data_IF_949746440333
#
_entry.id   IF_949746440333
#
_cell.length_a   1.000
_cell.length_b   1.000
_cell.length_c   1.000
_cell.angle_alpha   90.00
_cell.angle_beta   90.00
_cell.angle_gamma   90.00
#
_symmetry.space_group_name_H-M   'P 1'
#
loop_
_entity.id
_entity.type
_entity.pdbx_description
1 polymer ?
#
# COMPACT_ATOMS: atom_id res chain seq x y z
N UNK A 1 -35.38 -23.93 -7.61
CA UNK A 1 -33.75 -23.58 -7.07
C UNK A 1 -33.12 -24.80 -7.31
N UNK A 2 -32.55 -24.87 -8.32
CA UNK A 2 -31.09 -25.66 -8.82
C UNK A 2 -29.80 -24.96 -8.36
N UNK A 3 -29.21 -26.35 -7.54
CA UNK A 3 -28.11 -26.00 -7.00
C UNK A 3 -27.14 -26.74 -8.19
N UNK A 4 -26.32 -26.29 -9.47
CA UNK A 4 -25.79 -26.76 -9.81
C UNK A 4 -24.61 -25.56 -10.62
N UNK A 5 -23.65 -25.71 -10.12
CA UNK A 5 -22.44 -24.41 -10.17
C UNK A 5 -21.37 -24.74 -11.44
N UNK A 6 -22.11 -24.17 -12.87
CA UNK A 6 -20.89 -24.10 -14.12
C UNK A 6 -20.96 -22.61 -14.12
N UNK A 7 -19.90 -22.28 -13.73
CA UNK A 7 -19.54 -20.80 -14.24
C UNK A 7 -19.33 -20.19 -14.96
N UNK A 8 -19.96 -19.83 -15.91
CA UNK A 8 -20.13 -19.16 -17.19
C UNK A 8 -18.59 -18.72 -17.29
N UNK A 9 -17.93 -18.85 -18.30
CA UNK A 9 -16.86 -18.43 -19.05
C UNK A 9 -17.02 -16.44 -18.81
N UNK A 10 -18.05 -15.83 -19.36
CA UNK A 10 -17.96 -14.33 -19.46
C UNK A 10 -17.93 -13.63 -17.91
N UNK A 11 -18.58 -14.69 -16.79
CA UNK A 11 -18.63 -14.58 -15.58
C UNK A 11 -16.95 -14.46 -14.99
N UNK A 12 -16.42 -15.59 -15.22
CA UNK A 12 -14.88 -15.49 -15.23
C UNK A 12 -13.92 -14.49 -15.72
N UNK A 13 -13.74 -14.21 -17.07
CA UNK A 13 -13.48 -13.20 -17.68
C UNK A 13 -13.82 -12.12 -17.39
N UNK A 14 -14.88 -11.40 -16.52
CA UNK A 14 -15.04 -10.23 -16.06
C UNK A 14 -14.57 -10.27 -14.67
N UNK A 15 -14.80 -11.48 -13.95
CA UNK A 15 -13.93 -11.26 -12.99
C UNK A 15 -12.33 -10.94 -12.84
N UNK A 16 -11.49 -11.89 -13.68
CA UNK A 16 -10.00 -11.82 -13.59
C UNK A 16 -9.60 -10.55 -14.85
N UNK A 17 -10.35 -9.57 -15.08
CA UNK A 17 -10.80 -8.33 -15.58
C UNK A 17 -10.94 -7.62 -14.52
N UNK A 18 -11.90 -7.83 -13.81
CA UNK A 18 -11.94 -6.77 -12.52
C UNK A 18 -10.81 -6.44 -11.50
N UNK A 19 -10.36 -7.89 -11.05
CA UNK A 19 -8.98 -7.63 -10.08
C UNK A 19 -7.83 -7.66 -10.63
N UNK A 20 -7.60 -7.93 -11.47
CA UNK A 20 -6.08 -7.47 -12.46
C UNK A 20 -5.51 -6.30 -11.89
N UNK A 21 -6.71 -5.15 -12.32
CA UNK A 21 -5.85 -3.73 -11.82
C UNK A 21 -5.36 -3.33 -9.82
N UNK A 22 -5.98 -4.07 -9.55
CA UNK A 22 -5.93 -4.45 -7.95
C UNK A 22 -4.29 -4.88 -7.95
N UNK A 23 -4.67 -5.98 -8.39
CA UNK A 23 -3.10 -6.58 -8.38
C UNK A 23 -1.79 -6.09 -8.60
N UNK A 24 -2.00 -5.52 -10.05
CA UNK A 24 -1.20 -4.38 -10.28
C UNK A 24 -0.28 -3.34 -9.72
N UNK A 25 -1.72 -2.95 -8.99
CA UNK A 25 -1.83 -1.75 -8.14
C UNK A 25 -0.54 -2.28 -6.76
N UNK A 26 -1.47 -3.39 -6.54
CA UNK A 26 -0.53 -3.99 -5.21
C UNK A 26 0.84 -4.18 -5.19
N UNK A 27 1.80 -4.75 -6.77
CA UNK A 27 2.96 -5.09 -6.31
C UNK A 27 3.43 -3.46 -7.01
N UNK A 28 3.01 -2.97 -7.72
CA UNK A 28 3.66 -1.39 -7.88
C UNK A 28 3.89 -0.84 -6.44
N UNK A 29 2.86 -0.54 -5.38
CA UNK A 29 2.83 -0.14 -4.01
C UNK A 29 4.23 -1.01 -3.46
N UNK A 30 3.75 -2.32 -3.21
CA UNK A 30 5.22 -3.18 -2.64
C UNK A 30 6.28 -3.02 -3.17
N UNK A 31 6.70 -2.29 -4.42
CA UNK A 31 7.87 -2.63 -4.70
C UNK A 31 8.12 -1.41 -3.77
N UNK A 32 7.38 -0.09 -3.84
CA UNK A 32 7.72 1.21 -2.98
C UNK A 32 7.97 0.91 -1.40
N UNK A 33 7.03 0.14 -1.17
CA UNK A 33 7.14 -0.33 0.50
C UNK A 33 8.79 -1.05 0.35
N UNK A 34 9.11 -2.35 -0.43
CA UNK A 34 10.49 -2.65 -0.34
C UNK A 34 11.42 -1.65 -0.42
N UNK A 35 11.50 -0.50 -1.09
CA UNK A 35 12.16 0.65 -1.46
C UNK A 35 12.44 1.45 0.27
N UNK A 36 11.43 1.39 0.82
CA UNK A 36 11.29 2.26 2.08
C UNK A 36 11.92 1.43 3.03
N UNK A 37 11.61 -0.07 3.46
CA UNK A 37 12.31 -1.00 3.96
C UNK A 37 13.97 -0.50 4.24
N UNK A 38 14.27 -1.26 3.11
CA UNK A 38 15.65 -0.75 2.74
C UNK A 38 16.60 0.43 2.86
N UNK A 39 15.66 0.97 3.30
CA UNK A 39 16.23 2.99 3.31
C UNK A 39 17.35 2.81 4.77
N UNK A 40 18.42 2.83 5.08
CA UNK A 40 19.00 2.94 5.65
C UNK A 40 18.60 4.12 6.75
N UNK A 41 18.29 5.63 5.92
CA UNK A 41 17.90 6.66 7.12
C UNK A 41 16.75 6.57 7.98
N UNK A 42 15.73 5.92 7.40
CA UNK A 42 14.27 6.00 8.06
C UNK A 42 14.37 4.55 8.74
N UNK A 43 14.44 3.85 8.40
CA UNK A 43 14.47 2.24 8.52
C UNK A 43 13.40 1.55 8.06
N UNK A 44 12.91 2.12 6.88
CA UNK A 44 11.49 1.85 6.79
C UNK A 44 10.17 2.57 7.19
N UNK A 45 10.28 3.29 8.47
CA UNK A 45 9.21 4.27 8.72
C UNK A 45 8.82 5.34 7.84
N UNK A 46 9.92 5.69 6.74
CA UNK A 46 9.40 6.87 6.03
C UNK A 46 9.47 8.22 6.29
N UNK A 47 9.82 8.23 7.75
CA UNK A 47 9.88 9.57 8.71
C UNK A 47 11.57 9.90 9.13
N UNK A 48 11.99 10.99 9.41
CA UNK A 48 13.02 10.77 9.90
C UNK A 48 12.85 12.39 11.04
N UNK A 49 13.20 11.63 12.21
CA UNK A 49 13.16 12.73 12.87
C UNK A 49 14.34 14.11 13.01
N UNK A 50 13.85 15.84 13.07
CA UNK A 50 14.26 16.42 12.53
C UNK A 50 14.06 17.61 13.51
N UNK A 51 15.24 17.67 15.09
CA UNK A 51 14.55 18.72 16.31
C UNK A 51 13.53 17.67 16.58
N UNK A 52 12.24 18.52 17.18
CA UNK A 52 10.89 17.73 17.76
C UNK A 52 9.89 17.09 16.67
N UNK A 53 10.14 17.36 16.11
CA UNK A 53 8.95 17.05 14.76
C UNK A 53 10.10 15.99 13.60
N UNK A 54 8.66 14.88 13.71
CA UNK A 54 9.34 13.94 12.33
C UNK A 54 8.83 14.46 11.23
N UNK A 55 9.64 14.35 10.38
CA UNK A 55 9.60 14.95 8.37
C UNK A 55 9.49 13.77 7.48
N UNK A 56 8.91 13.82 6.20
CA UNK A 56 8.89 12.94 5.73
C UNK A 56 10.72 12.77 5.08
N UNK A 57 10.53 11.27 5.05
CA UNK A 57 12.13 10.86 4.79
C UNK A 57 12.60 10.93 2.71
N UNK A 58 13.58 12.31 3.07
CA UNK A 58 14.01 13.01 1.63
C UNK A 58 14.54 11.76 0.94
N UNK A 59 15.21 11.02 1.93
CA UNK A 59 16.34 9.90 0.62
C UNK A 59 15.71 8.79 0.54
N UNK A 60 14.20 8.28 0.42
CA UNK A 60 13.77 6.77 -0.20
C UNK A 60 11.88 7.82 -0.77
N UNK A 61 11.91 8.98 -0.04
CA UNK A 61 10.64 9.78 -0.44
C UNK A 61 9.48 9.36 0.29
N UNK A 62 9.61 8.99 1.52
CA UNK A 62 8.67 8.51 2.66
C UNK A 62 7.03 8.02 2.21
N UNK A 63 6.90 6.66 1.47
CA UNK A 63 5.79 6.40 1.22
C UNK A 63 4.93 6.42 1.79
N UNK A 64 4.98 5.44 2.64
CA UNK A 64 4.14 5.02 4.30
C UNK A 64 4.58 5.46 5.34
N UNK A 65 4.21 7.01 6.02
CA UNK A 65 4.37 7.90 7.52
C UNK A 65 3.67 6.87 8.57
N UNK A 66 4.39 5.48 8.72
CA UNK A 66 4.01 4.72 9.98
C UNK A 66 4.37 5.12 10.76
N UNK A 67 3.34 6.06 12.15
CA UNK A 67 3.99 5.99 13.18
C UNK A 67 3.18 5.46 14.43
N UNK A 68 1.84 5.57 13.95
CA UNK A 68 0.64 5.06 14.81
C UNK A 68 -0.81 5.08 13.73
N UNK A 69 -1.63 3.74 13.92
CA UNK A 69 -2.88 3.59 13.39
C UNK A 69 -3.40 5.26 13.93
N UNK A 70 -3.79 6.02 14.64
CA UNK A 70 -4.16 7.53 15.30
C UNK A 70 -3.73 8.48 14.57
N UNK A 71 -1.91 8.59 14.06
CA UNK A 71 -1.80 9.43 13.13
C UNK A 71 -2.24 9.26 11.48
N UNK A 72 -2.43 8.23 11.42
CA UNK A 72 -2.91 7.59 9.86
C UNK A 72 -4.26 8.48 9.73
N UNK A 73 -5.43 7.83 10.48
CA UNK A 73 -6.65 8.19 9.88
C UNK A 73 -7.04 9.40 11.26
N UNK A 74 -5.88 10.29 11.75
CA UNK A 74 -6.75 11.55 11.87
C UNK A 74 -6.99 12.37 11.18
N UNK A 75 -7.79 12.72 10.56
CA UNK A 75 -8.27 13.60 9.47
C UNK A 75 -8.56 14.90 10.35
N UNK A 76 -8.65 14.81 11.61
CA UNK A 76 -8.05 16.66 12.12
C UNK A 76 -6.58 16.33 12.26
N UNK A 77 -6.06 17.38 12.13
CA UNK A 77 -4.60 17.82 12.43
C UNK A 77 -4.88 18.52 13.97
#
# INVERSE_FOLDING_TARGET
>A
MSAGGSVDVPVIVGTVAGVTPFVVAGIEFSKRIVQQRRCEVCKGSGLVLRGRYYRRCNACGGFLPWQSWKRFFDING
#
